data_IF_709793891092
#
_entry.id   IF_709793891092
#
_cell.length_a   1.000
_cell.length_b   1.000
_cell.length_c   1.000
_cell.angle_alpha   90.00
_cell.angle_beta   90.00
_cell.angle_gamma   90.00
#
_symmetry.space_group_name_H-M   'P 1'
#
loop_
_entity.id
_entity.type
_entity.pdbx_description
1 polymer ?
#
# COMPACT_ATOMS: atom_id res chain seq x y z
N UNK A 1 -0.10 -1.98 22.89
CA UNK A 1 0.62 -2.81 22.14
C UNK A 1 2.01 -2.86 22.52
N UNK A 2 3.00 -3.78 23.17
CA UNK A 2 3.98 -3.64 24.27
C UNK A 2 3.67 -3.50 25.70
N UNK A 3 4.36 -4.26 26.50
CA UNK A 3 3.96 -3.98 28.50
C UNK A 3 5.07 -3.18 28.74
N UNK A 4 6.40 -2.35 28.38
CA UNK A 4 6.74 -1.67 29.28
C UNK A 4 6.60 -0.04 28.24
N UNK A 5 6.73 0.80 29.22
CA UNK A 5 6.97 2.38 28.67
C UNK A 5 7.86 2.45 29.08
N UNK A 6 8.71 3.87 28.51
CA UNK A 6 9.63 4.49 29.08
C UNK A 6 9.55 5.23 29.71
N UNK A 7 10.54 5.36 30.72
CA UNK A 7 10.52 6.26 32.23
C UNK A 7 12.01 5.68 32.90
N UNK A 8 11.65 6.80 34.13
CA UNK A 8 12.71 6.06 35.25
C UNK A 8 12.51 4.96 35.86
N UNK A 9 12.95 4.08 36.17
CA UNK A 9 13.06 2.91 37.19
C UNK A 9 14.29 3.07 38.09
N UNK A 10 13.87 2.70 38.91
CA UNK A 10 15.15 2.35 40.35
C UNK A 10 15.68 1.39 40.10
N UNK A 11 16.97 1.27 39.66
CA UNK A 11 17.94 0.20 39.60
C UNK A 11 18.43 -0.43 41.30
N UNK A 12 17.49 -1.75 41.35
CA UNK A 12 17.49 -2.84 42.56
C UNK A 12 19.27 -3.08 43.22
N UNK A 13 19.80 -2.51 42.36
CA UNK A 13 21.66 -3.04 42.94
C UNK A 13 22.00 -1.83 43.21
N UNK A 14 21.84 -0.65 42.07
CA UNK A 14 22.70 0.48 42.30
C UNK A 14 22.27 1.36 42.94
N UNK A 15 20.90 1.27 43.45
CA UNK A 15 19.76 2.24 44.03
C UNK A 15 20.07 3.67 43.45
N UNK A 16 20.14 3.66 41.99
CA UNK A 16 20.21 5.44 40.78
C UNK A 16 18.50 5.05 40.07
N UNK A 17 18.33 5.97 39.28
CA UNK A 17 17.47 6.05 38.33
C UNK A 17 18.20 5.98 37.88
N UNK A 18 17.71 4.94 36.60
CA UNK A 18 18.22 4.64 35.31
C UNK A 18 17.37 4.68 34.30
N UNK A 19 17.18 5.18 33.09
CA UNK A 19 16.25 5.10 32.26
C UNK A 19 15.71 3.58 31.58
N UNK A 20 15.10 3.28 31.71
CA UNK A 20 14.40 2.06 30.87
C UNK A 20 13.97 2.47 29.80
N UNK A 21 14.13 1.71 28.66
CA UNK A 21 13.81 1.60 27.42
C UNK A 21 12.49 1.18 27.33
N UNK A 22 11.21 1.79 26.57
CA UNK A 22 9.59 1.26 26.35
C UNK A 22 9.89 0.53 25.22
N UNK A 23 8.92 -0.50 25.04
CA UNK A 23 8.56 -1.02 23.78
C UNK A 23 7.61 -0.07 22.77
N UNK A 24 8.14 -0.24 21.58
CA UNK A 24 8.05 0.51 20.36
C UNK A 24 6.37 0.16 20.16
N UNK A 25 5.52 0.56 20.12
CA UNK A 25 4.41 -0.29 19.76
C UNK A 25 3.46 0.11 18.46
N UNK A 26 4.60 0.98 17.52
CA UNK A 26 4.25 1.25 16.26
C UNK A 26 5.53 0.05 15.26
N UNK A 27 6.69 -0.19 16.11
CA UNK A 27 7.53 -1.62 15.47
C UNK A 27 7.00 -2.84 15.62
N UNK A 28 6.19 -2.89 16.91
CA UNK A 28 5.57 -4.20 17.09
C UNK A 28 4.22 -4.30 16.54
N UNK A 29 3.48 -3.71 15.91
CA UNK A 29 2.93 -3.34 14.76
C UNK A 29 3.26 -3.74 13.27
N UNK A 30 4.14 -2.93 13.29
CA UNK A 30 4.68 -3.00 11.95
C UNK A 30 5.33 -4.57 11.63
N UNK A 31 6.23 -4.97 12.22
CA UNK A 31 6.74 -6.14 12.79
C UNK A 31 5.68 -7.41 12.91
N UNK A 32 4.66 -7.22 13.16
CA UNK A 32 3.89 -8.11 13.68
C UNK A 32 2.80 -8.87 11.91
N UNK A 33 2.31 -6.98 11.55
CA UNK A 33 1.89 -7.25 10.10
C UNK A 33 2.85 -8.06 8.93
N UNK A 34 4.30 -7.31 9.14
CA UNK A 34 5.18 -8.26 7.95
C UNK A 34 5.18 -9.68 8.28
N UNK A 35 5.19 -9.89 9.59
CA UNK A 35 5.26 -11.59 10.15
C UNK A 35 3.96 -12.01 9.67
N UNK A 36 2.84 -11.58 9.54
CA UNK A 36 1.13 -11.99 9.06
C UNK A 36 1.63 -12.28 7.96
N UNK A 37 2.00 -11.00 6.98
CA UNK A 37 2.12 -11.38 5.35
C UNK A 37 3.18 -12.50 4.69
N UNK A 38 4.17 -12.59 5.91
CA UNK A 38 5.12 -13.87 5.51
C UNK A 38 4.55 -15.28 6.19
N UNK A 39 3.91 -15.30 6.62
CA UNK A 39 2.88 -16.21 6.85
C UNK A 39 2.48 -16.77 5.97
N UNK A 40 1.61 -15.69 5.11
CA UNK A 40 0.39 -16.13 4.24
C UNK A 40 1.31 -16.39 3.03
N UNK A 41 2.38 -15.68 2.46
CA UNK A 41 3.57 -16.08 1.67
C UNK A 41 3.52 -17.40 1.69
N UNK A 42 4.21 -18.02 2.43
CA UNK A 42 5.02 -19.43 3.10
C UNK A 42 3.89 -20.06 2.87
N UNK A 43 2.31 -19.93 3.15
CA UNK A 43 1.41 -21.21 3.09
C UNK A 43 0.67 -20.69 1.97
N UNK A 44 0.99 -20.11 1.05
CA UNK A 44 0.84 -19.92 -0.49
C UNK A 44 2.08 -20.96 -1.15
N UNK A 45 2.71 -20.27 -1.00
CA UNK A 45 4.08 -21.46 -1.77
C UNK A 45 3.84 -23.13 -1.13
N UNK A 46 3.50 -23.29 0.25
CA UNK A 46 3.63 -24.78 0.72
C UNK A 46 2.50 -25.59 -0.55
N UNK A 47 0.83 -24.64 -0.34
CA UNK A 47 0.04 -24.92 -0.75
C UNK A 47 0.32 -25.70 -2.78
N UNK A 48 1.11 -24.13 -2.76
CA UNK A 48 2.13 -24.46 -4.60
C UNK A 48 2.90 -25.76 -4.77
N UNK A 49 3.88 -25.79 -3.73
CA UNK A 49 4.66 -26.89 -3.21
C UNK A 49 3.63 -28.19 -3.46
N UNK A 50 2.62 -28.21 -2.73
CA UNK A 50 2.19 -29.73 -2.73
C UNK A 50 0.90 -29.87 -3.49
N UNK A 51 0.35 -28.93 -4.66
CA UNK A 51 0.18 -29.42 -5.86
C UNK A 51 0.84 -30.03 -6.60
N UNK A 52 2.16 -29.07 -7.00
CA UNK A 52 3.17 -29.77 -7.67
C UNK A 52 3.48 -31.68 -7.34
N UNK A 53 4.11 -31.48 -5.71
CA UNK A 53 4.33 -32.58 -5.15
C UNK A 53 3.16 -33.65 -5.82
N UNK A 54 1.60 -33.49 -5.73
CA UNK A 54 0.95 -34.36 -5.94
C UNK A 54 0.84 -34.66 -7.48
N UNK A 55 0.86 -33.77 -8.22
CA UNK A 55 1.11 -34.00 -9.73
C UNK A 55 2.67 -34.76 -10.44
N UNK A 56 3.80 -34.26 -9.99
CA UNK A 56 4.65 -35.45 -9.65
C UNK A 56 4.25 -37.14 -9.46
N UNK A 57 3.71 -36.97 -8.19
CA UNK A 57 3.06 -38.63 -7.55
C UNK A 57 2.57 -39.46 -8.54
N UNK A 58 1.56 -38.56 -8.95
CA UNK A 58 0.38 -38.76 -9.99
C UNK A 58 1.03 -39.54 -11.63
N UNK A 59 2.20 -38.61 -11.99
CA UNK A 59 2.79 -39.03 -13.26
C UNK A 59 3.51 -40.27 -12.83
N UNK A 60 4.24 -40.36 -11.57
CA UNK A 60 4.64 -41.67 -11.42
C UNK A 60 4.34 -42.75 -11.16
N UNK A 61 2.87 -42.77 -10.80
CA UNK A 61 2.13 -44.10 -11.09
C UNK A 61 1.64 -44.52 -12.25
N UNK A 62 1.79 -43.40 -13.33
CA UNK A 62 1.09 -43.50 -14.75
C UNK A 62 2.19 -43.92 -15.09
N UNK A 63 3.65 -44.46 -14.84
CA UNK A 63 4.86 -44.26 -15.57
C UNK A 63 5.45 -43.37 -16.38
N UNK A 64 4.51 -42.55 -16.39
CA UNK A 64 6.02 -40.91 -17.26
C UNK A 64 6.38 -40.62 -16.30
N UNK A 65 7.17 -39.74 -17.52
CA UNK A 65 9.11 -39.36 -16.74
C UNK A 65 8.77 -38.25 -16.27
N UNK A 66 8.88 -38.22 -14.83
CA UNK A 66 8.71 -36.69 -14.19
C UNK A 66 10.25 -35.99 -14.89
N UNK A 67 9.86 -34.64 -14.75
CA UNK A 67 10.79 -33.87 -14.96
C UNK A 67 11.66 -33.73 -14.07
N UNK A 68 13.30 -33.28 -14.85
CA UNK A 68 14.16 -32.88 -13.84
C UNK A 68 14.35 -31.88 -13.15
N UNK A 69 15.40 -32.20 -11.87
CA UNK A 69 15.44 -30.21 -11.84
C UNK A 69 15.95 -29.24 -12.25
N UNK A 70 16.50 -29.38 -12.95
CA UNK A 70 16.90 -29.16 -14.28
C UNK A 70 15.85 -28.36 -15.32
N UNK A 71 15.18 -29.34 -16.44
CA UNK A 71 14.03 -28.88 -16.72
C UNK A 71 13.56 -28.06 -16.04
N UNK A 72 13.15 -28.26 -14.88
CA UNK A 72 12.18 -27.39 -14.15
C UNK A 72 12.41 -25.82 -13.99
N UNK A 73 14.02 -26.06 -13.65
CA UNK A 73 14.72 -24.61 -13.41
C UNK A 73 14.97 -23.65 -15.00
N UNK A 74 14.88 -24.81 -16.16
CA UNK A 74 14.65 -23.86 -17.61
C UNK A 74 13.54 -23.98 -17.45
N UNK A 75 12.75 -24.30 -17.17
CA UNK A 75 11.06 -23.98 -17.15
C UNK A 75 10.92 -22.67 -16.66
N UNK A 76 11.23 -21.74 -15.75
CA UNK A 76 11.07 -20.32 -15.16
C UNK A 76 11.86 -19.54 -15.90
N UNK A 77 12.49 -20.19 -16.17
CA UNK A 77 13.32 -18.78 -17.82
C UNK A 77 12.65 -19.21 -19.19
N UNK A 78 11.74 -19.74 -19.01
CA UNK A 78 11.00 -20.31 -20.57
C UNK A 78 9.70 -20.64 -20.78
N UNK A 79 9.07 -21.25 -20.20
CA UNK A 79 7.24 -21.37 -19.98
C UNK A 79 6.96 -20.42 -19.20
N UNK A 80 7.62 -20.58 -17.68
CA UNK A 80 7.25 -19.43 -16.79
C UNK A 80 8.12 -18.36 -17.24
N UNK A 81 8.47 -18.06 -17.51
CA UNK A 81 9.14 -16.66 -18.06
C UNK A 81 8.40 -15.47 -17.46
N UNK A 82 6.73 -15.45 -17.78
CA UNK A 82 5.83 -14.29 -17.19
C UNK A 82 5.91 -14.30 -15.89
N UNK A 83 5.86 -15.70 -14.73
CA UNK A 83 5.50 -15.23 -13.66
C UNK A 83 6.44 -15.17 -12.95
N UNK A 84 7.93 -15.52 -13.27
CA UNK A 84 9.12 -15.12 -12.82
C UNK A 84 9.74 -13.59 -13.27
N UNK A 85 9.48 -13.46 -13.91
CA UNK A 85 9.31 -11.87 -14.21
C UNK A 85 9.18 -10.50 -13.66
N UNK A 86 7.18 -11.19 -13.40
CA UNK A 86 6.74 -10.29 -12.47
C UNK A 86 6.60 -10.81 -10.92
N UNK A 87 7.26 -11.66 -10.70
CA UNK A 87 8.09 -11.81 -9.10
C UNK A 87 8.43 -10.60 -8.43
N UNK A 88 9.37 -9.82 -9.07
CA UNK A 88 9.78 -8.30 -8.40
C UNK A 88 8.98 -7.43 -8.21
N UNK A 89 8.19 -6.82 -9.56
CA UNK A 89 7.41 -5.90 -9.13
C UNK A 89 6.43 -5.96 -8.29
N UNK A 90 5.67 -7.74 -7.89
CA UNK A 90 4.94 -8.32 -7.19
C UNK A 90 5.15 -7.85 -5.62
N UNK A 91 6.51 -8.59 -5.39
CA UNK A 91 7.16 -8.16 -3.80
C UNK A 91 7.83 -6.68 -3.60
N UNK A 92 7.46 -5.69 -5.03
CA UNK A 92 7.53 -4.26 -4.97
C UNK A 92 6.28 -3.62 -4.26
N UNK A 93 5.20 -4.22 -4.67
CA UNK A 93 3.79 -4.04 -4.43
C UNK A 93 3.61 -4.57 -3.12
N UNK A 94 4.02 -5.31 -2.78
CA UNK A 94 3.83 -6.30 -1.60
C UNK A 94 4.57 -5.53 -0.36
N UNK A 95 5.72 -4.86 -0.67
CA UNK A 95 6.46 -4.19 0.37
C UNK A 95 6.15 -2.54 0.49
N UNK A 96 6.23 -2.10 -0.32
CA UNK A 96 5.84 -0.41 -0.72
C UNK A 96 4.38 0.02 -0.29
N UNK A 97 3.30 -0.91 -1.22
CA UNK A 97 2.04 -1.05 -1.01
C UNK A 97 0.95 -1.67 -0.21
N UNK A 98 1.56 -2.99 -0.13
CA UNK A 98 0.35 -3.68 0.85
C UNK A 98 0.74 -3.28 1.93
N UNK A 99 1.76 -3.77 2.72
CA UNK A 99 2.23 -3.47 4.09
C UNK A 99 2.42 -2.13 4.57
N UNK A 100 2.43 -1.04 4.21
CA UNK A 100 2.18 0.25 4.28
C UNK A 100 0.97 0.71 4.71
N UNK A 101 0.14 0.06 3.36
CA UNK A 101 -1.36 0.42 3.83
C UNK A 101 -2.40 -0.76 4.53
N UNK A 102 -1.78 -2.02 4.99
CA UNK A 102 -2.63 -2.89 6.07
C UNK A 102 -2.30 -2.58 7.10
N UNK A 103 -1.01 -1.94 7.49
CA UNK A 103 -0.33 -1.07 8.70
C UNK A 103 -1.74 0.29 8.63
N UNK A 104 -1.56 1.52 7.96
CA UNK A 104 -2.61 2.38 8.39
C UNK A 104 -3.61 2.07 8.73
N UNK A 105 -4.55 0.84 8.10
CA UNK A 105 -5.53 0.34 8.31
C UNK A 105 -5.46 -0.33 9.73
N UNK A 106 -4.92 -1.17 10.27
CA UNK A 106 -4.54 -1.12 11.38
C UNK A 106 -4.39 -0.42 12.16
N UNK A 107 -3.79 0.78 12.00
CA UNK A 107 -3.84 1.68 13.53
C UNK A 107 -5.30 2.50 13.54
N UNK A 108 -5.86 2.77 12.67
CA UNK A 108 -7.07 2.85 12.48
C UNK A 108 -8.45 2.16 13.81
N UNK A 109 -7.73 1.03 14.06
CA UNK A 109 -8.50 0.16 15.58
C UNK A 109 -7.65 0.22 16.50
N UNK A 110 -6.52 1.26 16.59
CA UNK A 110 -6.12 1.60 17.79
C UNK A 110 -6.32 2.89 18.46
N UNK A 111 -6.15 3.11 19.70
CA UNK A 111 -5.98 4.65 20.60
C UNK A 111 -4.27 5.33 20.38
N UNK A 112 -4.00 5.18 18.55
CA UNK A 112 -2.78 6.31 18.18
C UNK A 112 -3.18 7.23 18.18
N UNK A 113 -2.95 8.36 19.24
CA UNK A 113 -3.16 9.76 19.26
C UNK A 113 -1.86 10.44 19.72
N UNK A 114 -2.44 12.21 19.60
CA UNK A 114 -0.93 12.41 20.36
C UNK A 114 -0.99 12.53 22.11
N UNK A 115 -1.23 11.69 23.02
CA UNK A 115 -1.46 11.30 23.92
C UNK A 115 -0.71 9.72 24.30
N UNK A 116 -0.94 9.08 22.57
CA UNK A 116 -0.06 7.64 23.10
C UNK A 116 0.69 7.75 21.85
N UNK A 117 2.07 8.20 22.33
CA UNK A 117 2.95 8.07 21.23
C UNK A 117 4.33 7.70 21.78
N UNK A 118 4.18 6.30 20.97
CA UNK A 118 5.81 5.19 21.52
C UNK A 118 6.92 6.14 21.50
N UNK A 119 7.82 5.51 22.05
CA UNK A 119 8.34 4.64 22.98
C UNK A 119 7.42 4.88 24.28
N UNK A 120 7.52 6.13 24.69
CA UNK A 120 6.77 6.70 25.84
C UNK A 120 5.61 6.49 26.38
N UNK A 121 4.39 6.42 25.40
CA UNK A 121 3.19 6.07 26.22
C UNK A 121 3.01 5.10 24.70
N UNK A 122 2.37 3.99 25.03
CA UNK A 122 1.84 2.68 24.41
C UNK A 122 0.31 3.00 23.69
N UNK A 123 -0.06 2.52 22.82
CA UNK A 123 -1.02 2.57 21.96
C UNK A 123 -1.51 1.04 22.45
N UNK A 124 -2.93 1.21 22.55
CA UNK A 124 -3.57 -0.51 22.57
C UNK A 124 -4.76 -0.67 21.10
N UNK A 125 -5.54 -1.74 21.17
CA UNK A 125 -6.21 -2.11 20.31
C UNK A 125 -7.54 -1.58 21.02
N UNK A 126 -8.56 -0.86 20.05
CA UNK A 126 -9.68 -0.22 20.62
C UNK A 126 -10.77 -0.42 19.43
N UNK A 127 -10.19 -1.70 18.79
CA UNK A 127 -11.46 -2.17 17.92
C UNK A 127 -12.54 -1.02 16.92
N UNK A 128 -13.49 -0.87 17.22
CA UNK A 128 -14.10 -0.10 16.17
C UNK A 128 -15.06 1.03 16.85
N UNK A 129 -14.09 1.36 17.91
CA UNK A 129 -14.59 2.69 18.97
C UNK A 129 -14.16 4.02 18.00
N UNK A 130 -13.20 3.99 17.08
CA UNK A 130 -12.78 5.31 16.14
C UNK A 130 -13.65 5.25 15.42
N UNK A 131 -14.76 4.52 14.76
CA UNK A 131 -15.52 4.62 13.67
C UNK A 131 -16.29 4.91 14.06
N UNK A 132 -16.83 4.73 15.41
CA UNK A 132 -18.03 4.87 16.17
C UNK A 132 -18.52 6.48 16.22
N UNK A 133 -17.00 7.69 16.53
CA UNK A 133 -17.05 8.22 17.05
C UNK A 133 -16.91 9.76 16.02
N UNK A 134 -16.68 8.76 14.89
CA UNK A 134 -16.29 9.06 13.12
C UNK A 134 -17.50 9.20 12.73
N UNK A 135 -18.95 7.97 13.11
CA UNK A 135 -20.18 8.13 12.31
C UNK A 135 -21.03 8.79 13.19
N UNK A 136 -21.07 8.84 14.43
CA UNK A 136 -22.02 9.29 15.59
C UNK A 136 -21.70 10.07 16.02
N UNK A 137 -20.26 10.40 16.31
CA UNK A 137 -19.70 11.65 17.46
C UNK A 137 -19.89 13.17 16.55
N UNK A 138 -19.20 13.89 17.14
CA UNK A 138 -18.81 15.36 16.88
C UNK A 138 -18.48 15.46 15.72
N UNK A 139 -17.78 14.73 14.95
CA UNK A 139 -16.99 14.49 14.11
C UNK A 139 -17.76 13.91 12.30
N UNK A 140 -19.32 13.29 12.82
CA UNK A 140 -19.98 13.26 12.01
C UNK A 140 -20.62 14.39 11.00
N UNK A 141 -20.46 15.59 11.99
CA UNK A 141 -21.34 16.40 10.98
C UNK A 141 -20.48 17.17 10.20
N UNK A 142 -18.85 16.90 9.89
CA UNK A 142 -17.68 17.20 8.93
C UNK A 142 -17.86 16.08 8.01
N UNK A 143 -17.71 15.16 8.62
CA UNK A 143 -17.19 14.28 8.31
C UNK A 143 -18.11 13.25 6.89
N UNK A 144 -19.74 13.43 7.06
CA UNK A 144 -20.48 12.95 5.86
C UNK A 144 -20.21 14.20 4.79
N UNK A 145 -20.83 15.70 5.02
CA UNK A 145 -20.19 16.49 4.14
C UNK A 145 -18.87 16.40 3.19
N UNK A 146 -18.07 16.31 3.67
CA UNK A 146 -16.37 15.75 2.92
C UNK A 146 -16.59 14.89 2.44
N UNK A 147 -17.26 13.80 2.91
CA UNK A 147 -16.85 12.88 1.98
C UNK A 147 -17.88 12.74 0.83
N UNK A 148 -19.35 13.34 1.42
CA UNK A 148 -19.90 13.64 0.12
C UNK A 148 -19.38 14.53 -1.43
N UNK A 149 -19.02 15.90 -0.89
CA UNK A 149 -17.97 16.41 -1.82
C UNK A 149 -17.03 15.71 -2.44
N UNK A 150 -16.05 14.84 -1.72
CA UNK A 150 -15.34 14.49 -2.56
C UNK A 150 -15.41 12.71 -3.06
N UNK A 151 -16.57 12.23 -2.83
CA UNK A 151 -17.18 10.81 -4.14
C UNK A 151 -17.82 12.07 -5.17
N UNK A 152 -18.63 13.51 -5.19
CA UNK A 152 -18.95 13.98 -5.94
C UNK A 152 -17.84 14.16 -6.90
N UNK A 153 -16.58 15.00 -6.52
CA UNK A 153 -15.33 15.31 -6.98
C UNK A 153 -14.69 13.82 -7.97
N UNK A 154 -14.93 12.88 -7.23
CA UNK A 154 -14.16 11.83 -7.75
C UNK A 154 -15.35 11.47 -9.20
N UNK A 155 -16.22 11.38 -9.23
CA UNK A 155 -17.09 10.90 -9.76
C UNK A 155 -17.28 11.53 -10.99
N UNK A 156 -17.26 13.24 -11.11
CA UNK A 156 -17.09 14.11 -11.84
C UNK A 156 -16.20 14.50 -13.01
N UNK A 157 -14.81 13.93 -11.62
CA UNK A 157 -13.37 14.09 -12.54
C UNK A 157 -12.82 12.95 -12.94
N UNK A 158 -13.72 11.75 -12.64
CA UNK A 158 -13.32 10.11 -13.56
C UNK A 158 -13.61 10.61 -14.76
N UNK A 159 -15.51 11.19 -14.91
CA UNK A 159 -16.02 11.16 -16.13
C UNK A 159 -14.95 11.97 -17.22
N UNK A 160 -14.75 13.69 -16.27
CA UNK A 160 -15.00 14.67 -17.39
C UNK A 160 -13.70 14.32 -18.10
N UNK A 161 -12.51 13.65 -17.23
CA UNK A 161 -10.82 13.13 -17.61
C UNK A 161 -11.37 11.97 -18.77
N UNK A 162 -12.18 11.06 -18.10
CA UNK A 162 -12.03 10.19 -19.60
C UNK A 162 -12.89 10.41 -20.94
N UNK A 163 -13.90 11.31 -20.66
CA UNK A 163 -14.63 11.53 -21.74
C UNK A 163 -13.96 12.60 -22.96
N UNK A 164 -12.81 13.68 -22.62
CA UNK A 164 -12.29 15.07 -22.92
C UNK A 164 -10.56 14.27 -23.01
N UNK A 165 -10.63 12.93 -22.43
CA UNK A 165 -9.25 12.07 -23.02
C UNK A 165 -9.91 11.32 -24.00
N UNK A 166 -10.60 10.82 -24.11
CA UNK A 166 -10.95 10.36 -25.39
C UNK A 166 -11.39 10.94 -26.57
N UNK A 167 -12.05 11.81 -26.38
CA UNK A 167 -12.03 12.98 -27.80
C UNK A 167 -10.67 13.21 -28.03
N UNK A 168 -9.50 13.80 -27.26
CA UNK A 168 -8.40 14.37 -27.49
C UNK A 168 -7.78 13.42 -28.16
N UNK A 169 -7.63 12.24 -27.74
CA UNK A 169 -7.39 10.98 -28.57
C UNK A 169 -7.85 11.00 -30.15
N UNK A 170 -8.98 10.83 -30.22
CA UNK A 170 -9.96 10.77 -31.59
C UNK A 170 -9.06 12.07 -32.49
N UNK A 171 -9.34 13.55 -31.90
CA UNK A 171 -8.79 14.22 -32.41
C UNK A 171 -7.03 13.94 -33.68
N UNK A 172 -6.77 13.97 -31.74
CA UNK A 172 -4.75 13.89 -32.44
C UNK A 172 -4.46 12.43 -33.09
N UNK A 173 -5.43 11.81 -33.68
CA UNK A 173 -5.41 10.42 -34.52
C UNK A 173 -5.97 10.78 -35.71
N UNK A 174 -7.25 12.05 -35.94
CA UNK A 174 -7.47 12.44 -37.19
C UNK A 174 -6.92 12.13 -38.20
N UNK A 175 -6.75 11.89 -39.84
CA UNK A 175 -6.07 11.86 -40.50
C UNK A 175 -6.33 13.49 -40.95
N UNK A 176 -4.90 13.71 -41.53
CA UNK A 176 -4.90 15.19 -41.67
C UNK A 176 -4.21 16.31 -40.83
N UNK A 177 -4.15 15.88 -39.66
CA UNK A 177 -3.40 16.68 -38.64
C UNK A 177 -2.07 16.56 -38.88
N UNK A 178 -1.78 18.32 -39.36
CA UNK A 178 -0.35 18.27 -39.06
C UNK A 178 0.19 18.92 -37.34
N UNK A 179 1.58 17.84 -38.10
CA UNK A 179 2.44 18.08 -36.90
C UNK A 179 1.69 17.34 -35.41
N UNK A 180 1.25 16.07 -35.43
CA UNK A 180 1.08 14.87 -34.58
C UNK A 180 1.90 14.69 -33.76
N UNK A 181 3.57 14.53 -34.03
CA UNK A 181 4.21 14.12 -33.32
C UNK A 181 4.62 15.50 -32.17
N UNK A 182 4.52 17.12 -32.35
CA UNK A 182 4.49 17.80 -31.86
C UNK A 182 3.08 17.90 -30.64
N UNK A 183 2.09 18.09 -31.30
CA UNK A 183 0.99 17.32 -30.80
C UNK A 183 1.16 16.91 -29.31
N UNK A 184 1.48 15.45 -29.76
CA UNK A 184 1.40 14.29 -29.00
C UNK A 184 2.72 14.27 -27.60
N UNK A 185 3.70 15.21 -27.87
CA UNK A 185 4.56 16.04 -27.13
C UNK A 185 4.85 17.05 -26.31
N UNK A 186 3.57 17.74 -26.55
CA UNK A 186 3.16 18.99 -25.83
C UNK A 186 2.32 18.13 -24.43
N UNK A 187 1.48 16.84 -24.94
CA UNK A 187 0.58 16.43 -23.65
C UNK A 187 1.50 15.73 -22.87
N UNK A 188 2.61 14.64 -23.60
CA UNK A 188 3.56 14.03 -22.68
C UNK A 188 4.10 14.78 -22.03
N UNK A 189 4.77 16.21 -22.22
CA UNK A 189 5.18 16.74 -21.28
C UNK A 189 4.10 17.80 -19.69
N UNK A 190 2.85 17.30 -20.28
CA UNK A 190 2.30 17.82 -19.16
C UNK A 190 2.31 16.61 -17.79
N UNK A 191 2.72 15.39 -18.56
CA UNK A 191 3.24 14.04 -17.31
C UNK A 191 4.38 15.01 -16.45
N UNK A 192 5.37 15.09 -17.16
CA UNK A 192 6.93 15.63 -16.73
C UNK A 192 6.54 16.46 -15.32
N UNK A 193 5.53 17.47 -15.37
CA UNK A 193 5.17 18.41 -14.41
C UNK A 193 4.58 17.89 -12.92
N UNK A 194 5.11 17.85 -11.93
CA UNK A 194 4.38 16.85 -10.85
C UNK A 194 3.13 17.82 -10.91
N UNK A 195 2.04 17.36 -10.51
CA UNK A 195 0.14 17.91 -10.36
C UNK A 195 0.44 18.93 -9.35
N UNK A 196 1.05 18.49 -7.79
CA UNK A 196 1.47 19.64 -6.89
C UNK A 196 1.79 20.56 -7.16
N UNK A 197 2.77 20.45 -7.90
CA UNK A 197 3.54 21.82 -8.75
C UNK A 197 2.44 22.63 -9.28
N UNK A 198 1.54 22.21 -10.16
CA UNK A 198 0.36 22.87 -10.63
C UNK A 198 -0.18 23.50 -9.72
N UNK A 199 -0.85 22.77 -9.21
CA UNK A 199 -1.66 23.22 -7.97
C UNK A 199 -1.22 24.53 -7.17
N UNK A 200 -0.18 24.02 -6.62
CA UNK A 200 0.34 25.66 -6.33
C UNK A 200 0.29 26.57 -6.64
N UNK A 201 1.02 26.28 -8.09
CA UNK A 201 1.03 27.86 -8.77
C UNK A 201 -0.23 28.56 -8.94
N UNK A 202 -1.16 27.14 -9.48
CA UNK A 202 -2.62 27.97 -9.13
C UNK A 202 -3.76 28.50 -8.32
N UNK A 203 -3.31 27.98 -7.45
CA UNK A 203 -3.22 28.52 -6.16
C UNK A 203 -2.81 29.72 -5.55
N UNK A 204 -1.66 30.11 -6.15
CA UNK A 204 -0.97 31.28 -6.23
C UNK A 204 -1.51 32.41 -6.81
N UNK A 205 -1.57 32.04 -8.17
CA UNK A 205 -2.35 32.85 -8.91
C UNK A 205 -3.90 32.98 -9.00
N UNK A 206 -4.68 32.47 -8.39
CA UNK A 206 -5.69 32.61 -7.95
C UNK A 206 -5.97 33.12 -6.22
N UNK A 207 -4.94 33.36 -6.01
CA UNK A 207 -4.95 33.64 -4.13
C UNK A 207 -5.08 35.44 -4.52
N UNK A 208 -6.07 36.26 -4.72
CA UNK A 208 -5.93 37.51 -5.09
C UNK A 208 -5.23 38.05 -3.70
N UNK A 209 -4.15 37.75 -2.94
CA UNK A 209 -3.66 38.83 -1.60
C UNK A 209 -2.11 38.13 -1.87
N UNK A 210 -1.96 38.40 -3.22
CA UNK A 210 -0.73 37.56 -3.72
C UNK A 210 0.17 39.05 -3.94
#
# INVERSE_FOLDING_TARGET
LGTVEQGLVMDDRLGIPILQEGDNSMLILLFGIAAIILCVVMLILYIANLKSARYLHELKQKGLPAPTTREDLKSLLNERFHATLMTIPLLGVLLFTVLPLLYMISIAFTNYDHNHLPPKNLFTWVGLKNFGNVLNGKMAGTFFPVLGWTLTWAVLATITCFFFGVLLALLINTKGLKFKGLWRTIFVLTLAVPQFISLLVMRNLLNGAG
#
